data_IF_883810475636
#
_entry.id   IF_883810475636
#
_cell.length_a   1.000
_cell.length_b   1.000
_cell.length_c   1.000
_cell.angle_alpha   90.00
_cell.angle_beta   90.00
_cell.angle_gamma   90.00
#
_symmetry.space_group_name_H-M   'P 1'
#
loop_
_entity.id
_entity.type
_entity.pdbx_description
1 polymer ?
#
# COMPACT_ATOMS: atom_id res chain seq x y z
N UNK A 1 -9.91 36.80 9.71
CA UNK A 1 -10.52 35.46 8.72
C UNK A 1 -10.51 33.92 9.62
N UNK A 2 -11.75 33.23 9.40
CA UNK A 2 -12.11 32.08 10.30
C UNK A 2 -11.38 31.26 10.40
N UNK A 3 -10.12 31.09 10.88
CA UNK A 3 -9.10 29.59 10.69
C UNK A 3 -10.04 27.93 11.17
N UNK A 4 -11.77 28.19 11.56
CA UNK A 4 -11.50 26.89 11.22
C UNK A 4 -12.44 26.40 10.47
N UNK A 5 -13.01 27.59 9.31
CA UNK A 5 -13.44 27.22 8.03
C UNK A 5 -12.35 26.53 6.96
N UNK A 6 -11.22 27.24 6.98
CA UNK A 6 -10.20 26.78 6.13
C UNK A 6 -9.70 25.54 6.35
N UNK A 7 -9.90 25.16 7.69
CA UNK A 7 -9.66 23.44 8.07
C UNK A 7 -10.38 22.95 8.15
N UNK A 8 -11.47 22.80 7.84
CA UNK A 8 -12.64 22.54 7.38
C UNK A 8 -13.14 22.13 5.67
N UNK A 9 -12.93 23.03 5.16
CA UNK A 9 -12.19 23.03 3.52
C UNK A 9 -11.22 22.35 3.19
N UNK A 10 -10.19 22.51 3.72
CA UNK A 10 -8.89 21.78 3.50
C UNK A 10 -8.92 19.89 4.26
N UNK A 11 -9.94 20.10 5.05
CA UNK A 11 -10.03 18.64 5.55
C UNK A 11 -10.93 17.60 4.38
N UNK A 12 -11.78 18.77 4.11
CA UNK A 12 -13.32 18.25 3.20
C UNK A 12 -12.29 17.61 1.68
N UNK A 13 -11.41 18.73 1.46
CA UNK A 13 -10.61 18.45 0.21
C UNK A 13 -9.77 17.23 -0.09
N UNK A 14 -8.81 16.51 1.03
CA UNK A 14 -8.04 16.04 1.17
C UNK A 14 -8.94 14.77 1.27
N UNK A 15 -10.33 14.32 2.32
CA UNK A 15 -10.85 13.53 1.96
C UNK A 15 -11.53 12.65 0.60
N UNK A 16 -11.98 14.29 -0.11
CA UNK A 16 -12.57 13.64 -1.41
C UNK A 16 -11.51 13.51 -2.17
N UNK A 17 -10.32 13.74 -2.15
CA UNK A 17 -8.97 13.02 -2.28
C UNK A 17 -9.03 12.01 -2.55
N UNK A 18 -8.92 11.69 -0.77
CA UNK A 18 -8.18 10.32 -0.74
C UNK A 18 -9.21 9.23 -1.15
N UNK A 19 -10.31 9.30 -0.67
CA UNK A 19 -11.57 8.45 -1.33
C UNK A 19 -11.69 8.14 -2.66
N UNK A 20 -11.27 9.56 -3.77
CA UNK A 20 -11.02 9.44 -5.45
C UNK A 20 -9.58 8.29 -5.25
N UNK A 21 -8.29 8.41 -5.06
CA UNK A 21 -7.41 7.73 -5.04
C UNK A 21 -7.59 6.20 -4.58
N UNK A 22 -8.55 5.85 -3.70
CA UNK A 22 -9.15 4.64 -3.14
C UNK A 22 -9.69 4.01 -4.75
N UNK A 23 -11.14 4.77 -4.91
CA UNK A 23 -11.34 4.06 -5.92
C UNK A 23 -11.25 4.20 -7.48
N UNK A 24 -9.72 5.02 -7.65
CA UNK A 24 -8.99 4.72 -8.44
C UNK A 24 -8.43 3.59 -8.53
N UNK A 25 -7.94 2.90 -7.54
CA UNK A 25 -6.59 1.73 -7.06
C UNK A 25 -7.83 0.54 -7.16
N UNK A 26 -9.10 0.75 -7.33
CA UNK A 26 -9.82 -0.70 -7.04
C UNK A 26 -10.27 -0.60 -8.48
N UNK A 27 -10.72 0.46 -9.39
CA UNK A 27 -11.59 0.23 -10.51
C UNK A 27 -10.82 0.37 -11.67
N UNK A 28 -9.17 0.87 -11.93
CA UNK A 28 -8.06 0.87 -12.72
C UNK A 28 -7.12 0.65 -12.52
N UNK A 29 -6.43 -0.61 -11.13
CA UNK A 29 -5.36 -1.05 -11.15
C UNK A 29 -4.90 -1.94 -12.23
N UNK A 30 -4.00 -2.02 -12.66
CA UNK A 30 -3.54 -2.85 -13.85
C UNK A 30 -2.06 -2.91 -13.29
N UNK A 31 -1.63 -4.30 -14.31
CA UNK A 31 0.03 -4.27 -14.30
C UNK A 31 0.59 -4.19 -15.28
N UNK A 32 2.17 -3.74 -15.67
CA UNK A 32 2.73 -4.05 -16.59
C UNK A 32 3.95 -4.89 -16.40
N UNK A 33 4.50 -5.30 -17.53
CA UNK A 33 6.05 -5.73 -17.26
C UNK A 33 7.07 -5.58 -17.70
N UNK A 34 8.30 -5.28 -17.19
CA UNK A 34 9.14 -4.46 -17.41
C UNK A 34 10.16 -5.04 -18.50
N UNK A 35 11.38 -4.50 -18.90
CA UNK A 35 12.29 -5.28 -20.03
C UNK A 35 13.00 -6.47 -19.08
N UNK A 36 13.48 -5.76 -17.90
CA UNK A 36 14.07 -6.86 -17.01
C UNK A 36 13.47 -8.21 -16.28
N UNK A 37 12.03 -8.10 -16.73
CA UNK A 37 11.27 -9.04 -16.21
C UNK A 37 10.07 -8.35 -14.91
N UNK A 38 11.12 -7.35 -14.34
CA UNK A 38 9.76 -6.84 -13.06
C UNK A 38 8.46 -6.90 -13.65
N UNK A 39 7.50 -7.13 -12.36
CA UNK A 39 5.93 -6.81 -12.90
C UNK A 39 5.99 -5.55 -11.85
N UNK A 40 5.08 -3.94 -12.20
CA UNK A 40 4.64 -2.93 -11.71
C UNK A 40 3.11 -2.99 -11.71
N UNK A 41 2.30 -3.05 -10.47
CA UNK A 41 0.98 -2.67 -10.65
C UNK A 41 1.27 -1.28 -10.02
N UNK A 42 0.24 -0.59 -10.52
CA UNK A 42 -0.13 1.05 -10.57
C UNK A 42 -1.82 1.06 -10.73
N UNK A 43 -2.14 2.21 -10.57
CA UNK A 43 -3.73 2.63 -10.96
C UNK A 43 -3.84 4.07 -11.81
N UNK A 44 -4.27 4.18 -12.75
CA UNK A 44 -5.14 5.43 -13.21
C UNK A 44 -5.75 5.32 -14.27
N UNK A 45 -6.79 6.01 -15.07
CA UNK A 45 -7.76 5.83 -15.86
C UNK A 45 -7.30 5.15 -17.14
N UNK A 46 -7.78 4.28 -17.62
CA UNK A 46 -7.09 3.90 -19.12
C UNK A 46 -8.65 2.90 -19.72
N UNK A 47 -7.88 2.38 -20.92
CA UNK A 47 -9.25 1.59 -21.70
C UNK A 47 -8.16 0.19 -21.63
N UNK A 48 -8.71 -0.61 -21.41
CA UNK A 48 -7.67 -2.33 -21.61
C UNK A 48 -7.99 -2.80 -22.57
N UNK A 49 -6.32 -3.03 -23.07
CA UNK A 49 -6.50 -4.18 -24.11
C UNK A 49 -6.29 -5.36 -23.90
N UNK A 50 -7.57 -5.93 -24.78
CA UNK A 50 -7.66 -7.74 -24.52
C UNK A 50 -8.14 -7.78 -22.70
N UNK A 51 -7.94 -9.30 -22.35
CA UNK A 51 -8.91 -9.63 -21.39
C UNK A 51 -7.74 -9.87 -20.15
N UNK A 52 -6.09 -9.48 -20.79
CA UNK A 52 -5.13 -9.66 -19.75
C UNK A 52 -4.89 -9.04 -18.41
N UNK A 53 -4.51 -9.53 -17.56
CA UNK A 53 -4.42 -8.35 -16.44
C UNK A 53 -2.71 -7.98 -16.51
N UNK A 54 -1.84 -8.07 -17.44
CA UNK A 54 -1.13 -7.64 -17.23
C UNK A 54 -1.09 -6.83 -19.21
N UNK A 55 -1.35 -5.46 -18.71
CA UNK A 55 -1.23 -4.75 -20.10
C UNK A 55 0.28 -4.51 -21.45
N UNK A 56 0.11 -4.38 -22.26
CA UNK A 56 0.95 -3.39 -22.85
C UNK A 56 1.61 -2.34 -22.32
N UNK A 57 2.85 -2.27 -22.16
CA UNK A 57 3.56 -1.01 -21.43
C UNK A 57 3.50 -0.27 -22.87
N UNK A 58 3.11 0.98 -22.18
CA UNK A 58 3.00 2.04 -23.24
C UNK A 58 3.72 3.15 -22.70
N UNK A 59 4.61 3.33 -21.04
CA UNK A 59 4.97 4.15 -20.26
C UNK A 59 6.78 4.05 -20.04
N UNK A 60 7.07 4.91 -20.36
CA UNK A 60 8.97 5.04 -19.35
C UNK A 60 8.28 4.63 -18.64
N UNK A 61 9.99 4.05 -17.96
CA UNK A 61 10.39 3.42 -16.78
C UNK A 61 10.24 4.37 -15.66
N UNK A 62 10.29 5.27 -16.12
CA UNK A 62 10.08 6.45 -15.15
C UNK A 62 9.01 6.55 -14.15
N UNK A 63 8.57 6.73 -15.76
CA UNK A 63 6.58 6.78 -15.11
C UNK A 63 5.85 5.90 -14.73
N UNK A 64 6.57 4.34 -14.71
CA UNK A 64 5.66 3.05 -14.13
C UNK A 64 6.14 3.30 -12.30
N UNK A 65 8.00 4.09 -12.32
CA UNK A 65 7.77 4.09 -10.90
C UNK A 65 7.23 5.15 -10.17
N UNK A 66 7.00 6.24 -11.08
CA UNK A 66 6.27 7.67 -10.01
C UNK A 66 4.82 6.44 -9.41
N UNK A 67 3.80 6.00 -10.88
CA UNK A 67 2.40 5.71 -10.84
C UNK A 67 2.51 4.91 -10.30
N UNK A 68 3.81 3.47 -9.54
CA UNK A 68 4.00 2.59 -8.65
C UNK A 68 3.65 3.37 -6.88
N UNK A 69 4.55 4.53 -6.91
CA UNK A 69 4.96 5.50 -5.69
C UNK A 69 4.09 5.75 -5.29
N UNK A 70 3.18 6.63 -6.18
CA UNK A 70 1.80 7.33 -5.80
C UNK A 70 0.54 6.46 -5.41
N UNK A 71 0.25 5.39 -6.44
CA UNK A 71 -0.78 4.16 -6.15
C UNK A 71 -0.57 3.54 -4.53
N UNK A 72 0.71 3.18 -4.45
CA UNK A 72 1.15 2.47 -2.99
C UNK A 72 1.90 3.33 -2.02
N UNK A 73 1.49 4.32 -1.98
CA UNK A 73 1.83 4.81 -1.39
C UNK A 73 1.46 4.49 0.96
N UNK A 74 0.29 4.50 0.40
CA UNK A 74 -0.28 3.66 1.73
C UNK A 74 0.26 2.24 2.08
N UNK A 75 0.73 1.50 0.82
CA UNK A 75 1.39 0.03 1.13
C UNK A 75 3.15 0.07 1.26
N UNK A 76 3.45 1.01 0.61
CA UNK A 76 4.86 1.15 0.70
C UNK A 76 5.74 0.88 1.88
N UNK A 77 4.79 2.00 2.80
CA UNK A 77 5.42 1.78 4.32
C UNK A 77 4.79 1.00 5.61
N UNK A 78 5.00 0.30 6.12
CA UNK A 78 4.10 -0.55 6.71
C UNK A 78 3.62 -0.20 8.45
N UNK A 79 4.80 1.14 8.20
CA UNK A 79 4.89 1.52 10.00
C UNK A 79 3.30 2.38 9.85
N UNK A 80 3.18 3.08 9.58
CA UNK A 80 1.50 3.56 10.28
C UNK A 80 0.47 2.47 10.71
N UNK A 81 0.14 1.24 9.95
CA UNK A 81 -0.64 -0.03 10.38
C UNK A 81 0.42 -0.47 12.13
N UNK A 82 1.63 -0.70 11.89
CA UNK A 82 2.18 -0.78 13.06
C UNK A 82 2.09 -0.08 14.16
N UNK A 83 2.14 1.08 14.02
CA UNK A 83 1.94 2.26 15.25
C UNK A 83 0.13 2.01 15.60
N UNK A 84 -0.07 1.81 14.54
CA UNK A 84 -1.70 2.26 14.85
C UNK A 84 -2.06 0.55 15.53
N UNK A 85 -1.39 -0.25 15.16
CA UNK A 85 -1.75 -1.83 16.11
C UNK A 85 -0.90 -1.43 17.35
N UNK A 86 0.22 -1.24 17.58
CA UNK A 86 1.15 -0.58 19.24
C UNK A 86 -0.25 0.30 19.44
N UNK A 87 -0.97 1.61 19.06
CA UNK A 87 -1.98 2.69 19.78
C UNK A 87 -2.77 1.10 20.40
N UNK A 88 -3.59 0.93 19.54
CA UNK A 88 -4.64 0.21 19.87
C UNK A 88 -4.29 -0.82 21.20
N UNK A 89 -3.03 -1.58 20.80
CA UNK A 89 -3.02 -2.33 22.33
C UNK A 89 -2.45 -1.71 23.61
N UNK A 90 -2.20 -0.66 23.17
CA UNK A 90 -1.33 0.05 24.34
C UNK A 90 -3.00 0.77 25.08
N UNK A 91 -3.61 0.92 24.30
CA UNK A 91 -5.52 1.90 25.23
C UNK A 91 -6.11 0.28 25.57
N UNK A 92 -6.18 -0.41 24.30
CA UNK A 92 -6.97 -1.33 25.12
C UNK A 92 -6.90 -2.49 25.85
N UNK A 93 -5.54 -3.38 26.02
CA UNK A 93 -5.07 -4.21 27.07
C UNK A 93 -4.95 -4.20 28.43
N UNK A 94 -5.38 -4.33 29.51
CA UNK A 94 -5.29 -4.52 30.71
C UNK A 94 -3.42 -4.72 31.11
N UNK A 95 -2.91 -3.93 32.00
CA UNK A 95 -1.95 -3.97 31.94
C UNK A 95 -1.24 -5.66 32.31
N UNK A 96 -1.89 -6.18 33.18
CA UNK A 96 -1.99 -7.78 33.51
C UNK A 96 -1.57 -8.83 32.49
N UNK A 97 -1.84 -8.18 31.04
CA UNK A 97 -2.38 -9.12 30.14
C UNK A 97 -0.79 -8.80 29.26
N UNK A 98 -0.28 -7.55 29.13
CA UNK A 98 0.89 -7.54 28.86
C UNK A 98 2.17 -7.96 29.01
N UNK A 99 2.22 -8.17 30.42
CA UNK A 99 3.23 -8.98 31.23
C UNK A 99 3.41 -10.70 30.41
N UNK A 100 2.43 -11.06 30.08
CA UNK A 100 2.11 -12.78 29.61
C UNK A 100 2.34 -12.58 28.49
N UNK A 101 2.02 -11.57 27.62
CA UNK A 101 2.29 -11.50 25.64
C UNK A 101 3.60 -10.99 25.89
N UNK A 102 4.71 -10.80 26.44
CA UNK A 102 6.32 -10.32 26.31
C UNK A 102 6.83 -11.82 26.49
N UNK A 103 6.38 -12.65 27.19
CA UNK A 103 6.94 -14.04 27.58
C UNK A 103 7.02 -15.17 25.84
N UNK A 104 6.24 -14.47 25.03
CA UNK A 104 6.02 -15.71 24.10
C UNK A 104 6.57 -14.44 22.55
N UNK A 105 7.68 -14.04 22.31
CA UNK A 105 7.87 -13.50 21.87
C UNK A 105 8.83 -14.41 20.58
N UNK A 106 7.70 -14.85 19.79
CA UNK A 106 7.95 -15.55 18.76
C UNK A 106 8.58 -14.65 17.07
N UNK A 107 9.74 -14.19 16.70
CA UNK A 107 10.29 -13.57 15.80
C UNK A 107 10.02 -13.66 14.46
N UNK A 108 9.10 -13.08 13.78
CA UNK A 108 8.72 -13.10 12.63
C UNK A 108 9.39 -12.52 12.03
N UNK A 109 10.34 -13.11 10.81
CA UNK A 109 11.33 -12.53 9.75
C UNK A 109 10.14 -12.28 8.85
N UNK A 110 10.28 -11.26 8.66
CA UNK A 110 8.92 -10.23 7.40
C UNK A 110 10.05 -10.35 6.19
N UNK A 111 9.69 -11.36 5.49
CA UNK A 111 10.23 -11.29 4.18
C UNK A 111 9.46 -10.01 3.47
N UNK A 112 9.92 -8.89 2.77
CA UNK A 112 9.49 -7.36 2.57
C UNK A 112 9.78 -8.15 0.93
N UNK A 113 8.80 -7.97 0.27
CA UNK A 113 8.11 -8.64 -1.16
C UNK A 113 8.60 -9.79 -1.84
N UNK A 114 9.08 -10.91 -1.03
CA UNK A 114 8.85 -11.97 -1.95
C UNK A 114 8.86 -13.80 -0.87
N UNK A 115 7.85 -14.16 -1.73
CA UNK A 115 7.79 -16.01 -1.33
C UNK A 115 9.32 -16.51 -1.40
N UNK A 116 9.25 -16.96 -0.37
CA UNK A 116 10.31 -17.73 0.35
C UNK A 116 11.03 -18.65 -1.02
N UNK A 117 12.23 -18.82 -1.76
CA UNK A 117 12.76 -19.17 -2.47
C UNK A 117 12.52 -20.89 -2.55
N UNK A 118 12.40 -21.27 -3.88
CA UNK A 118 11.88 -22.61 -4.30
C UNK A 118 13.17 -23.46 -4.67
N UNK A 119 13.66 -24.10 -3.85
CA UNK A 119 15.09 -24.96 -3.41
C UNK A 119 14.09 -25.57 -4.57
N UNK A 120 14.77 -25.55 -5.89
CA UNK A 120 14.94 -26.39 -6.88
C UNK A 120 15.65 -27.60 -6.35
N UNK A 121 15.40 -28.72 -5.90
CA UNK A 121 16.46 -29.81 -6.35
C UNK A 121 16.14 -30.59 -7.25
N UNK A 122 17.33 -30.74 -7.99
CA UNK A 122 17.99 -31.64 -9.08
C UNK A 122 18.56 -33.03 -8.19
#
# INVERSE_FOLDING_TARGET
>A
MNSNRYRSQTARFLLLLYVGMLVNGILFLHAHRLADGTIITHAHPYKPVGKDPIQPNNHTQQELLWLDAVTNVLYTNPEPFFWLAVFMAAFTVPPAVRFLARISGRRHTAFRHRGPPVYVVI
#
